data_IF_486301805814
#
_entry.id   IF_486301805814
#
_cell.length_a   1.000
_cell.length_b   1.000
_cell.length_c   1.000
_cell.angle_alpha   90.00
_cell.angle_beta   90.00
_cell.angle_gamma   90.00
#
_symmetry.space_group_name_H-M   'P 1'
#
loop_
_entity.id
_entity.type
_entity.pdbx_description
1 polymer ?
#
# COMPACT_ATOMS: atom_id res chain seq x y z
N UNK A 1 14.91 -17.36 8.92
CA UNK A 1 15.56 -16.20 9.31
C UNK A 1 14.61 -14.79 8.82
N UNK A 2 14.50 -14.11 10.16
CA UNK A 2 13.63 -12.67 9.78
C UNK A 2 14.75 -11.87 8.51
N UNK A 3 13.53 -11.30 8.19
CA UNK A 3 13.76 -10.35 6.70
C UNK A 3 14.22 -9.83 6.66
N UNK A 4 13.77 -8.54 7.48
CA UNK A 4 13.90 -6.87 8.30
C UNK A 4 14.13 -7.01 9.95
N UNK A 5 14.82 -7.74 10.12
CA UNK A 5 16.16 -7.63 11.35
C UNK A 5 16.07 -5.98 11.82
N UNK A 6 15.86 -5.06 12.37
CA UNK A 6 16.65 -3.99 12.59
C UNK A 6 15.81 -2.89 11.87
N UNK A 7 15.02 -3.01 10.45
CA UNK A 7 14.50 -2.25 9.63
C UNK A 7 13.30 -1.20 10.65
N UNK A 8 12.78 -0.19 10.44
CA UNK A 8 11.76 0.33 10.45
C UNK A 8 11.15 0.72 9.13
N UNK A 9 9.79 0.28 9.80
CA UNK A 9 8.81 0.29 8.50
C UNK A 9 7.24 1.44 8.54
N UNK A 10 6.90 2.05 7.69
CA UNK A 10 5.57 3.19 7.91
C UNK A 10 4.66 1.91 6.71
N UNK A 11 3.58 1.44 7.30
CA UNK A 11 2.47 0.96 6.69
C UNK A 11 1.36 2.06 6.77
N UNK A 12 0.80 2.40 5.56
CA UNK A 12 -0.64 3.20 5.65
C UNK A 12 -1.94 2.45 5.21
N UNK A 13 -3.03 2.94 6.00
CA UNK A 13 -4.04 2.39 6.02
C UNK A 13 -3.68 0.41 6.31
N UNK A 14 -2.89 0.67 7.60
CA UNK A 14 -2.83 -0.56 8.01
C UNK A 14 -3.65 -0.80 9.25
N UNK A 15 -5.18 -0.39 9.70
CA UNK A 15 -5.88 -0.74 10.14
C UNK A 15 -6.89 -1.51 9.99
N UNK A 16 -6.72 -2.47 8.76
CA UNK A 16 -7.55 -3.34 8.08
C UNK A 16 -7.01 -4.05 6.61
N UNK A 17 -7.39 -5.00 6.39
CA UNK A 17 -7.49 -5.85 4.99
C UNK A 17 -6.00 -5.64 4.83
N UNK A 18 -5.07 -5.46 3.78
CA UNK A 18 -4.06 -5.75 2.95
C UNK A 18 -3.12 -5.12 4.16
N UNK A 19 -3.33 -3.68 4.61
CA UNK A 19 -2.01 -2.66 5.15
C UNK A 19 -1.89 -3.35 7.18
N UNK A 20 -3.24 -4.22 6.97
CA UNK A 20 -2.83 -4.72 8.43
C UNK A 20 -1.84 -6.01 8.40
N UNK A 21 -2.35 -6.66 7.57
CA UNK A 21 -1.71 -8.67 7.11
C UNK A 21 -0.28 -7.44 6.81
N UNK A 22 -0.18 -6.74 6.15
CA UNK A 22 1.63 -6.19 5.84
C UNK A 22 2.20 -5.75 7.00
N UNK A 23 1.16 -5.10 7.49
CA UNK A 23 2.16 -4.35 9.47
C UNK A 23 2.24 -5.92 10.39
N UNK A 24 1.29 -6.92 10.16
CA UNK A 24 1.53 -7.95 11.15
C UNK A 24 2.99 -8.71 10.45
N UNK A 25 3.16 -9.10 8.93
CA UNK A 25 3.96 -9.46 8.73
C UNK A 25 5.27 -8.99 8.69
N UNK A 26 5.19 -7.65 8.53
CA UNK A 26 6.65 -6.64 8.86
C UNK A 26 7.21 -6.86 10.70
N UNK A 27 6.40 -7.00 11.60
CA UNK A 27 6.78 -7.06 12.74
C UNK A 27 6.58 -8.81 12.96
N UNK A 28 6.57 -9.72 12.22
CA UNK A 28 6.99 -11.06 12.71
C UNK A 28 8.35 -11.30 11.84
N UNK A 29 8.34 -10.25 10.99
CA UNK A 29 9.81 -11.07 10.30
C UNK A 29 11.23 -9.69 11.16
N UNK A 30 10.80 -9.09 11.84
CA UNK A 30 11.62 -8.53 13.08
C UNK A 30 11.60 -6.85 12.48
N UNK A 31 10.81 -6.10 11.62
CA UNK A 31 10.79 -4.73 11.78
C UNK A 31 9.79 -3.99 12.74
N UNK A 32 10.20 -2.70 12.99
CA UNK A 32 9.58 -2.19 13.96
C UNK A 32 8.53 -1.17 13.30
N UNK A 33 7.37 -1.17 13.45
CA UNK A 33 6.00 -1.12 12.41
C UNK A 33 5.59 0.40 12.90
N UNK A 34 5.57 1.35 12.35
CA UNK A 34 4.53 2.34 12.61
C UNK A 34 3.21 2.11 11.47
N UNK A 35 2.34 2.04 12.44
CA UNK A 35 1.17 1.45 11.52
C UNK A 35 -0.13 2.72 11.45
N UNK A 36 -0.01 3.47 10.51
CA UNK A 36 -0.66 4.35 10.29
C UNK A 36 -2.05 4.31 9.86
N UNK A 37 -3.06 5.21 9.89
CA UNK A 37 -4.80 4.84 9.46
C UNK A 37 -5.64 5.53 9.86
N UNK A 38 -6.56 6.23 9.07
CA UNK A 38 -7.81 7.21 9.51
C UNK A 38 -8.11 7.18 10.61
N UNK A 39 -8.47 5.36 10.87
CA UNK A 39 -9.38 5.14 11.71
C UNK A 39 -8.41 4.58 12.86
N UNK A 40 -8.34 5.41 14.20
CA UNK A 40 -8.00 5.32 15.22
C UNK A 40 -8.09 4.18 15.87
N UNK A 41 -8.84 3.45 16.04
CA UNK A 41 -9.43 2.68 16.72
C UNK A 41 -8.96 0.98 16.06
N UNK A 42 -9.03 1.20 14.64
CA UNK A 42 -8.39 0.08 14.08
C UNK A 42 -7.28 -0.11 13.83
N UNK A 43 -6.75 0.96 13.88
CA UNK A 43 -5.29 1.38 14.25
C UNK A 43 -4.58 0.86 15.38
N UNK A 44 -4.92 0.98 16.42
CA UNK A 44 -4.39 0.79 17.98
C UNK A 44 -4.98 -0.88 18.14
N UNK A 45 -5.36 -1.57 17.34
CA UNK A 45 -6.09 -2.96 17.39
C UNK A 45 -5.01 -3.81 16.39
N UNK A 46 -4.42 -3.23 15.45
CA UNK A 46 -3.13 -3.81 14.83
C UNK A 46 -2.16 -3.80 15.34
N UNK A 47 -1.87 -2.01 16.33
CA UNK A 47 -0.70 -2.38 17.22
C UNK A 47 -0.56 -3.40 18.31
N UNK A 48 -1.96 -3.36 19.29
CA UNK A 48 -1.87 -4.36 20.08
C UNK A 48 -1.46 -6.23 19.65
N UNK A 49 -2.09 -6.69 18.63
CA UNK A 49 -2.16 -7.75 18.19
C UNK A 49 -0.52 -8.00 17.94
N UNK A 50 0.34 -7.05 17.20
CA UNK A 50 1.49 -6.88 16.93
C UNK A 50 2.37 -6.75 17.83
N UNK A 51 2.23 -6.46 19.26
CA UNK A 51 2.82 -6.29 20.27
C UNK A 51 2.55 -7.58 21.37
N UNK A 52 1.23 -8.47 21.23
CA UNK A 52 0.99 -9.32 21.83
C UNK A 52 1.70 -10.73 21.44
N UNK A 53 2.21 -10.62 19.93
CA UNK A 53 3.54 -11.28 19.55
C UNK A 53 4.49 -11.13 19.67
N UNK A 54 5.12 -10.15 20.62
CA UNK A 54 6.40 -9.48 20.93
C UNK A 54 6.76 -9.08 19.76
N UNK A 55 6.08 -8.22 19.21
CA UNK A 55 6.53 -7.26 17.90
C UNK A 55 6.76 -5.78 18.77
N UNK A 56 7.63 -4.91 17.90
CA UNK A 56 7.24 -3.46 18.11
C UNK A 56 6.78 -2.73 17.06
N UNK A 57 5.54 -2.00 17.46
CA UNK A 57 5.13 -1.04 17.11
C UNK A 57 4.55 -0.08 17.55
N UNK A 58 4.07 1.31 16.95
CA UNK A 58 3.58 2.17 17.53
C UNK A 58 2.16 2.91 16.21
N UNK A 59 1.60 3.18 16.76
CA UNK A 59 0.19 4.27 16.03
C UNK A 59 0.54 5.40 15.85
N UNK A 60 -0.03 5.79 14.71
CA UNK A 60 0.40 7.04 14.28
C UNK A 60 -0.86 7.32 13.38
N UNK A 61 -2.17 7.95 13.88
CA UNK A 61 -3.10 9.02 13.30
C UNK A 61 -2.90 9.99 12.14
N UNK A 62 -3.15 9.56 10.43
CA UNK A 62 -3.03 10.13 9.20
C UNK A 62 -3.74 10.11 8.32
N UNK A 63 -4.39 11.02 7.79
CA UNK A 63 -5.16 11.07 6.70
C UNK A 63 -4.10 11.30 5.20
N UNK A 64 -3.92 10.40 4.46
CA UNK A 64 -3.30 9.88 3.22
C UNK A 64 -3.09 10.88 2.05
N UNK A 65 -4.41 11.83 2.33
CA UNK A 65 -4.70 12.56 1.39
C UNK A 65 -4.16 14.11 1.80
N UNK A 66 -3.59 14.44 2.93
CA UNK A 66 -3.25 15.69 3.18
C UNK A 66 -1.86 15.16 3.51
N UNK A 67 -1.12 16.76 3.16
CA UNK A 67 0.49 16.89 2.76
C UNK A 67 1.16 16.78 4.37
N UNK A 68 0.30 17.78 5.39
CA UNK A 68 0.73 17.47 6.34
C UNK A 68 0.66 16.50 7.57
N UNK A 69 -0.25 16.03 7.45
CA UNK A 69 -0.60 14.58 8.10
C UNK A 69 0.89 13.40 7.32
N UNK A 70 1.26 13.21 6.40
CA UNK A 70 2.18 12.70 5.61
C UNK A 70 3.63 13.04 6.23
N UNK A 71 3.48 14.31 6.15
CA UNK A 71 5.01 14.98 7.29
C UNK A 71 5.12 14.47 8.47
N UNK A 72 4.40 14.72 9.12
CA UNK A 72 3.91 14.44 10.39
C UNK A 72 3.87 12.91 11.08
N UNK A 73 3.38 11.86 9.99
CA UNK A 73 3.97 10.44 9.77
C UNK A 73 5.24 10.34 9.84
N UNK A 74 6.00 10.38 9.10
CA UNK A 74 7.58 10.51 8.77
C UNK A 74 8.46 11.24 9.88
N UNK A 75 7.91 12.28 10.51
CA UNK A 75 8.83 13.08 11.21
C UNK A 75 8.73 12.37 12.79
N UNK A 76 7.17 11.72 13.29
CA UNK A 76 7.48 11.14 14.34
C UNK A 76 8.29 9.44 14.47
N UNK A 77 8.11 9.07 12.60
CA UNK A 77 8.53 7.89 12.70
C UNK A 77 10.02 7.80 13.17
N UNK A 78 10.61 8.73 12.69
CA UNK A 78 12.13 9.40 12.38
C UNK A 78 12.33 9.63 14.40
N UNK A 79 11.65 10.33 14.74
CA UNK A 79 11.98 10.67 15.97
C UNK A 79 12.04 9.85 17.12
N UNK A 80 10.92 8.56 16.75
CA UNK A 80 10.87 6.88 17.85
C UNK A 80 11.64 6.24 17.36
N UNK A 81 11.79 6.08 16.16
CA UNK A 81 13.12 4.78 15.89
C UNK A 81 14.32 5.14 15.35
N UNK A 82 14.46 6.55 14.99
CA UNK A 82 16.11 6.85 14.53
C UNK A 82 15.93 7.00 13.18
N UNK A 83 15.00 6.35 11.92
CA UNK A 83 15.29 5.87 10.70
C UNK A 83 14.21 5.89 10.02
N UNK A 84 13.68 5.22 8.80
CA UNK A 84 13.04 5.18 7.86
C UNK A 84 13.88 4.10 6.90
N UNK A 85 13.60 2.82 6.79
CA UNK A 85 14.27 1.92 5.70
C UNK A 85 12.74 1.44 4.89
N UNK A 86 11.68 1.37 5.26
CA UNK A 86 10.85 0.86 4.38
C UNK A 86 9.25 1.65 4.14
N UNK A 87 8.90 1.51 3.41
CA UNK A 87 7.21 2.23 3.50
C UNK A 87 6.49 1.28 2.22
N UNK A 88 4.96 1.11 2.62
CA UNK A 88 3.99 0.66 2.02
C UNK A 88 2.68 1.46 2.29
N UNK A 89 3.04 2.48 0.70
CA UNK A 89 2.03 3.02 1.02
C UNK A 89 0.67 2.42 0.28
N UNK A 90 -0.35 1.76 0.98
CA UNK A 90 -1.00 1.13 1.25
C UNK A 90 -2.86 1.63 0.89
N UNK A 91 -2.84 3.19 1.58
CA UNK A 91 -4.09 3.83 2.13
C UNK A 91 -4.50 3.84 0.41
N UNK A 92 -6.21 3.70 0.79
CA UNK A 92 -6.71 3.77 -0.77
C UNK A 92 -8.01 3.49 -0.68
N UNK A 93 -9.35 4.08 -1.23
CA UNK A 93 -10.65 4.18 -1.16
C UNK A 93 -11.17 3.70 -2.64
N UNK A 94 -12.42 3.08 -2.79
CA UNK A 94 -13.10 2.59 -4.23
C UNK A 94 -13.52 3.43 -4.70
N UNK A 95 -14.01 4.63 -4.33
CA UNK A 95 -15.10 5.58 -4.57
C UNK A 95 -16.19 5.26 -5.09
N UNK A 96 -17.14 6.33 -5.60
CA UNK A 96 -18.21 5.75 -6.26
C UNK A 96 -18.55 5.31 -7.41
N UNK A 97 -19.49 4.20 -8.03
CA UNK A 97 -19.57 3.34 -9.30
C UNK A 97 -20.86 4.19 -10.10
N UNK A 98 -20.03 4.68 -11.14
CA UNK A 98 -20.84 5.61 -12.54
C UNK A 98 -19.92 5.90 -13.58
N UNK A 99 -21.11 5.39 -14.88
CA UNK A 99 -20.05 5.88 -16.12
C UNK A 99 -19.51 7.56 -15.82
N UNK A 100 -18.26 7.68 -16.93
CA UNK A 100 -17.57 8.36 -16.84
C UNK A 100 -18.25 9.93 -16.93
N UNK A 101 -19.23 9.94 -18.33
CA UNK A 101 -19.84 11.13 -18.01
C UNK A 101 -20.82 11.70 -17.21
N UNK A 102 -21.09 10.82 -16.24
CA UNK A 102 -21.89 11.05 -15.23
C UNK A 102 -21.67 10.66 -13.67
N UNK A 103 -19.95 10.61 -13.59
CA UNK A 103 -19.34 10.46 -12.32
C UNK A 103 -18.98 11.69 -11.35
N UNK A 104 -19.26 11.24 -10.34
CA UNK A 104 -19.26 12.37 -9.43
C UNK A 104 -18.25 13.03 -9.16
N UNK A 105 -18.21 14.61 -9.77
CA UNK A 105 -16.46 15.74 -9.32
C UNK A 105 -15.81 15.47 -7.96
N UNK A 106 -16.99 15.47 -6.93
CA UNK A 106 -16.25 15.13 -5.64
C UNK A 106 -15.57 14.09 -5.15
N UNK A 107 -16.51 13.17 -5.84
CA UNK A 107 -15.86 11.56 -5.96
C UNK A 107 -14.71 11.33 -6.99
N UNK A 108 -14.51 12.08 -7.57
CA UNK A 108 -12.85 12.21 -8.41
C UNK A 108 -12.36 12.44 -7.42
N UNK A 109 -12.45 13.78 -7.18
CA UNK A 109 -11.50 14.68 -6.24
C UNK A 109 -10.76 13.60 -4.99
N UNK A 110 -11.87 13.10 -4.36
CA UNK A 110 -11.65 12.40 -3.04
C UNK A 110 -10.60 11.12 -3.66
N UNK A 111 -10.86 10.43 -4.51
CA UNK A 111 -10.11 9.06 -5.14
C UNK A 111 -8.85 9.51 -5.20
N UNK A 112 -8.87 10.49 -6.50
CA UNK A 112 -7.82 11.40 -6.79
C UNK A 112 -6.61 11.87 -5.21
N UNK A 113 -6.89 12.61 -4.44
CA UNK A 113 -6.58 12.88 -3.44
C UNK A 113 -5.96 11.89 -2.34
N UNK A 114 -6.99 10.76 -2.14
CA UNK A 114 -6.38 9.88 -1.41
C UNK A 114 -5.39 8.86 -1.85
N UNK A 115 -5.81 8.01 -3.29
CA UNK A 115 -5.15 6.97 -4.31
C UNK A 115 -3.63 7.33 -4.73
N UNK A 116 -3.68 8.86 -5.52
CA UNK A 116 -2.95 9.38 -6.16
C UNK A 116 -2.12 10.73 -5.53
N UNK A 117 -2.25 11.73 -5.25
CA UNK A 117 -1.90 12.65 -3.95
C UNK A 117 -1.22 12.31 -2.79
N UNK A 118 -1.94 11.30 -2.11
CA UNK A 118 -1.79 10.88 -1.05
C UNK A 118 -0.15 10.07 -0.82
N UNK A 119 -0.24 9.04 -2.56
CA UNK A 119 0.99 8.39 -2.67
C UNK A 119 2.21 9.24 -2.78
N UNK A 120 1.64 10.53 -3.62
CA UNK A 120 3.22 11.28 -3.95
C UNK A 120 3.87 12.19 -2.56
N UNK A 121 2.48 12.54 -1.99
CA UNK A 121 2.75 13.09 -0.64
C UNK A 121 3.49 12.62 0.52
N UNK A 122 3.05 10.57 0.55
CA UNK A 122 4.09 10.01 1.65
C UNK A 122 5.56 9.95 1.35
N UNK A 123 5.88 9.56 -0.31
CA UNK A 123 6.91 9.33 -0.99
C UNK A 123 7.58 10.75 -0.84
N UNK A 124 7.40 11.87 -0.94
CA UNK A 124 7.98 13.20 -0.75
C UNK A 124 8.46 13.34 0.74
N UNK A 125 8.03 12.91 1.26
CA UNK A 125 8.21 12.89 2.79
C UNK A 125 9.42 11.50 3.70
N UNK A 126 9.05 11.14 2.94
CA UNK A 126 9.69 9.38 2.81
C UNK A 126 10.94 9.24 2.39
N UNK A 127 11.62 9.38 1.25
CA UNK A 127 12.57 9.56 0.49
C UNK A 127 13.55 10.47 1.04
N UNK A 128 13.33 11.70 1.42
CA UNK A 128 14.33 12.53 2.46
C UNK A 128 15.11 11.61 3.53
N UNK A 129 13.83 10.80 4.28
CA UNK A 129 14.35 10.11 5.32
C UNK A 129 14.89 9.05 5.19
N UNK A 130 14.41 8.49 3.94
CA UNK A 130 15.34 6.91 3.51
C UNK A 130 16.60 7.09 3.09
N UNK A 131 16.57 8.53 2.46
CA UNK A 131 18.48 8.93 2.10
C UNK A 131 19.27 9.35 3.20
N UNK A 132 18.30 9.86 4.23
CA UNK A 132 19.46 9.72 5.88
C UNK A 132 19.56 8.27 6.56
N UNK A 133 18.84 7.74 6.13
CA UNK A 133 18.59 6.41 6.81
C UNK A 133 19.49 5.41 5.80
N UNK A 134 20.55 5.97 4.49
CA UNK A 134 21.17 5.12 4.02
C UNK A 134 20.49 4.56 2.64
N UNK A 135 19.42 4.87 2.48
CA UNK A 135 18.94 4.26 1.71
C UNK A 135 17.44 3.07 2.24
N UNK A 136 16.29 2.91 1.20
CA UNK A 136 15.18 1.75 1.68
C UNK A 136 14.52 1.65 0.61
N UNK A 137 13.53 0.37 0.59
CA UNK A 137 12.04 0.21 -0.07
C UNK A 137 10.87 0.63 -0.16
N UNK A 138 9.98 1.07 -1.06
CA UNK A 138 9.15 1.96 -1.29
C UNK A 138 8.01 0.74 -2.36
N UNK A 139 6.69 0.39 -1.79
CA UNK A 139 5.96 -0.37 -1.85
C UNK A 139 4.50 0.23 -2.24
N UNK A 140 4.40 0.96 -3.77
CA UNK A 140 3.25 1.34 -3.72
C UNK A 140 2.08 0.35 -3.76
N UNK A 141 0.85 0.73 -2.97
CA UNK A 141 -0.09 -0.22 -3.66
C UNK A 141 -0.73 0.46 -4.61
N UNK A 142 -0.82 -0.73 -5.95
CA UNK A 142 -1.65 0.03 -7.01
C UNK A 142 -3.08 -0.96 -7.36
N UNK A 143 -2.91 -1.82 -8.23
CA UNK A 143 -3.96 -2.27 -8.74
C UNK A 143 -3.91 -3.23 -10.09
N UNK A 144 -4.69 -4.48 -10.00
CA UNK A 144 -5.02 -4.82 -11.66
C UNK A 144 -5.08 -3.61 -12.15
N UNK A 145 -6.02 -2.62 -11.89
CA UNK A 145 -6.94 -1.55 -12.27
C UNK A 145 -5.63 -0.53 -12.58
N UNK A 146 -4.12 -0.81 -12.47
CA UNK A 146 -2.94 0.23 -12.49
C UNK A 146 -2.64 0.36 -14.35
N UNK A 147 -2.97 -1.40 -14.61
CA UNK A 147 -2.77 -2.21 -16.32
C UNK A 147 -4.33 -1.98 -16.79
N UNK A 148 -5.36 -2.35 -16.63
CA UNK A 148 -6.65 -2.49 -17.48
C UNK A 148 -7.60 -1.15 -17.14
N UNK A 149 -8.99 -1.23 -17.98
CA UNK A 149 -9.90 -0.35 -17.09
C UNK A 149 -10.58 -1.10 -16.81
N UNK A 150 -11.35 -0.77 -15.64
CA UNK A 150 -12.68 -1.36 -15.63
C UNK A 150 -14.16 -0.47 -15.15
N UNK A 151 -15.00 -1.08 -16.02
CA UNK A 151 -15.97 0.18 -16.01
C UNK A 151 -17.01 0.76 -14.74
N UNK A 152 -17.23 1.95 -14.99
CA UNK A 152 -17.94 2.75 -13.47
C UNK A 152 -16.80 3.07 -12.59
N UNK A 153 -15.28 2.91 -12.48
CA UNK A 153 -13.85 3.06 -11.57
C UNK A 153 -13.17 4.12 -12.66
N UNK A 154 -13.88 5.35 -13.47
CA UNK A 154 -12.72 6.41 -13.90
C UNK A 154 -11.69 6.46 -13.17
N UNK A 155 -12.04 7.19 -11.66
CA UNK A 155 -10.90 7.72 -10.69
C UNK A 155 -9.93 6.76 -10.22
N UNK A 156 -10.54 5.75 -9.93
CA UNK A 156 -10.01 4.77 -9.00
C UNK A 156 -8.85 4.06 -10.26
N UNK A 157 -9.76 3.96 -11.58
CA UNK A 157 -8.00 3.27 -12.63
C UNK A 157 -7.49 4.59 -12.92
N UNK A 158 -7.64 5.74 -12.88
CA UNK A 158 -6.74 7.09 -13.71
C UNK A 158 -5.64 6.58 -11.91
N UNK A 159 -6.16 6.89 -10.86
CA UNK A 159 -5.37 6.99 -9.42
C UNK A 159 -4.12 5.93 -9.91
N UNK A 160 -4.59 4.31 -9.84
CA UNK A 160 -3.95 3.44 -10.06
C UNK A 160 -2.90 3.33 -11.19
N UNK A 161 -3.15 3.69 -12.43
CA UNK A 161 -2.03 3.63 -13.61
C UNK A 161 -1.11 5.12 -12.94
N UNK A 162 -1.54 6.25 -12.45
CA UNK A 162 -0.83 6.91 -11.84
C UNK A 162 0.11 6.49 -10.77
N UNK A 163 -0.32 6.01 -9.69
CA UNK A 163 0.68 5.33 -9.33
C UNK A 163 1.96 4.15 -10.04
N UNK A 164 1.55 3.49 -10.58
CA UNK A 164 2.37 2.62 -11.44
C UNK A 164 3.42 3.55 -12.14
N UNK A 165 3.41 4.41 -12.98
CA UNK A 165 3.81 5.61 -13.62
C UNK A 165 4.34 6.41 -12.15
N UNK A 166 4.38 6.70 -11.33
CA UNK A 166 5.26 7.55 -10.35
C UNK A 166 6.02 6.53 -9.68
N UNK A 167 6.02 5.18 -9.56
CA UNK A 167 7.04 4.15 -9.58
C UNK A 167 8.23 3.97 -9.94
N UNK A 168 7.89 3.95 -11.35
CA UNK A 168 9.26 4.15 -12.28
C UNK A 168 10.28 5.18 -12.33
N UNK A 169 9.19 6.79 -12.13
CA UNK A 169 9.85 7.75 -11.96
C UNK A 169 10.49 7.94 -10.67
N UNK A 170 10.19 7.62 -9.28
CA UNK A 170 11.31 7.33 -8.06
C UNK A 170 12.23 6.68 -8.46
N UNK A 171 12.35 4.90 -8.78
CA UNK A 171 13.10 4.34 -9.45
C UNK A 171 14.29 4.98 -10.04
N UNK A 172 13.98 5.43 -11.35
CA UNK A 172 15.08 6.34 -12.02
C UNK A 172 15.81 7.44 -11.41
N UNK A 173 14.75 8.16 -10.11
CA UNK A 173 15.46 9.08 -9.57
C UNK A 173 16.83 8.84 -8.42
N UNK A 174 16.08 8.14 -7.67
CA UNK A 174 16.54 7.19 -6.69
C UNK A 174 17.17 6.24 -6.49
N UNK A 175 17.31 5.34 -7.78
CA UNK A 175 18.22 3.65 -7.81
C UNK A 175 19.45 4.00 -7.29
N UNK A 176 20.33 4.65 -8.12
CA UNK A 176 21.73 5.08 -7.51
C UNK A 176 21.66 5.53 -5.79
N UNK A 177 21.18 6.55 -5.08
CA UNK A 177 21.03 6.37 -4.02
C UNK A 177 20.17 5.21 -3.32
N UNK A 178 20.48 4.15 -2.97
CA UNK A 178 20.28 2.83 -3.05
C UNK A 178 18.67 2.85 -2.53
N UNK A 179 17.96 3.82 -2.94
CA UNK A 179 16.24 3.26 -2.79
C UNK A 179 15.35 2.83 -4.00
N UNK A 180 14.92 1.72 -3.61
CA UNK A 180 14.25 0.98 -4.90
C UNK A 180 12.44 1.26 -4.76
N UNK A 181 11.82 1.33 -5.26
CA UNK A 181 10.70 1.76 -5.68
C UNK A 181 9.37 0.46 -6.70
N UNK A 182 8.79 -0.44 -6.31
CA UNK A 182 7.71 -0.96 -7.35
C UNK A 182 6.64 -1.04 -6.37
N UNK A 183 5.14 -1.29 -7.82
CA UNK A 183 4.36 -1.52 -7.23
C UNK A 183 3.90 -3.20 -7.49
N UNK A 184 2.55 -2.97 -6.22
CA UNK A 184 2.40 -4.05 -6.50
C UNK A 184 0.39 -3.82 -6.76
N UNK A 185 -0.06 -4.78 -7.45
CA UNK A 185 -1.28 -4.65 -8.34
C UNK A 185 -2.35 -5.99 -7.71
N UNK A 186 -2.72 -5.65 -6.60
CA UNK A 186 -4.02 -6.78 -5.91
C UNK A 186 -4.77 -7.00 -7.35
N UNK A 187 -5.47 -7.76 -7.11
CA UNK A 187 -6.69 -8.18 -8.16
C UNK A 187 -7.89 -7.87 -6.90
N UNK A 188 -8.87 -8.96 -6.84
CA UNK A 188 -10.11 -9.08 -6.03
C UNK A 188 -9.50 -9.47 -4.81
N UNK A 189 -9.53 -8.92 -3.45
CA UNK A 189 -8.78 -8.96 -2.24
C UNK A 189 -10.07 -9.20 -1.42
N UNK A 190 -9.88 -10.35 -0.45
CA UNK A 190 -10.99 -10.37 0.00
C UNK A 190 -10.71 -8.88 1.64
N UNK A 191 -11.36 -8.08 1.56
CA UNK A 191 -11.36 -7.14 2.54
C UNK A 191 -12.33 -6.39 2.85
N UNK A 192 -12.08 -5.21 3.59
CA UNK A 192 -13.33 -4.66 3.88
C UNK A 192 -13.67 -3.20 2.73
N UNK A 193 -13.35 -3.13 1.89
CA UNK A 193 -13.23 -2.65 0.17
C UNK A 193 -14.69 -3.32 -0.62
N UNK A 194 -14.70 -4.84 -0.44
CA UNK A 194 -15.55 -5.94 -0.79
C UNK A 194 -16.64 -5.69 -0.03
N UNK A 195 -17.08 -4.96 1.46
CA UNK A 195 -17.96 -5.32 2.01
C UNK A 195 -19.44 -5.07 1.42
N UNK A 196 -19.24 -4.36 0.80
CA UNK A 196 -20.90 -3.68 -0.12
C UNK A 196 -21.08 -4.42 -1.20
N UNK A 197 -20.52 -5.55 -1.65
CA UNK A 197 -20.88 -5.98 -3.03
C UNK A 197 -21.60 -7.56 -2.05
N UNK A 198 -22.75 -7.21 -3.44
CA UNK A 198 -23.97 -8.68 -2.86
C UNK A 198 -22.94 -10.12 -3.33
N UNK A 199 -23.39 -10.89 -3.21
CA UNK A 199 -23.31 -12.44 -3.43
C UNK A 199 -22.81 -12.60 -5.20
N UNK A 200 -23.74 -11.99 -5.54
CA UNK A 200 -23.78 -12.53 -7.07
C UNK A 200 -22.78 -11.29 -7.60
N UNK A 201 -22.53 -10.65 -7.11
CA UNK A 201 -21.35 -9.73 -7.42
C UNK A 201 -19.71 -10.29 -6.92
N UNK A 202 -19.59 -11.03 -5.91
CA UNK A 202 -18.63 -11.50 -5.48
C UNK A 202 -17.93 -12.74 -6.39
N UNK A 203 -19.53 -13.48 -6.75
CA UNK A 203 -19.26 -14.67 -7.32
C UNK A 203 -19.18 -14.30 -8.85
N UNK A 204 -19.11 -13.52 -9.73
CA UNK A 204 -18.86 -12.62 -11.14
C UNK A 204 -16.99 -12.59 -10.80
N UNK A 205 -17.21 -11.71 -9.79
CA UNK A 205 -15.50 -11.35 -9.21
C UNK A 205 -14.49 -12.69 -9.56
N UNK A 206 -15.05 -13.61 -8.00
CA UNK A 206 -14.30 -14.86 -8.78
C UNK A 206 -14.37 -15.80 -9.83
N UNK A 207 -15.17 -15.43 -10.55
CA UNK A 207 -15.06 -15.97 -11.82
C UNK A 207 -13.94 -15.95 -13.02
N UNK A 208 -13.58 -14.26 -12.97
CA UNK A 208 -12.78 -13.33 -13.58
C UNK A 208 -11.08 -13.98 -13.18
N UNK A 209 -11.20 -14.46 -12.08
CA UNK A 209 -9.92 -15.23 -11.89
C UNK A 209 -10.00 -16.52 -12.17
N UNK A 210 -8.67 -16.95 -12.93
CA UNK A 210 -8.59 -18.60 -13.08
C UNK A 210 -7.90 -19.52 -12.14
N UNK A 211 -7.86 -19.07 -10.73
CA UNK A 211 -7.72 -19.19 -9.58
C UNK A 211 -9.00 -19.42 -8.84
N UNK A 212 -10.10 -19.10 -9.63
CA UNK A 212 -11.61 -19.44 -9.12
C UNK A 212 -11.65 -19.15 -7.75
N UNK A 213 -11.03 -18.12 -7.40
CA UNK A 213 -11.63 -17.56 -5.68
C UNK A 213 -10.85 -16.16 -5.86
N UNK A 214 -11.28 -15.09 -4.98
CA UNK A 214 -10.37 -14.05 -4.62
C UNK A 214 -9.39 -14.23 -3.59
N UNK A 215 -8.36 -13.72 -4.15
CA UNK A 215 -7.10 -13.60 -2.77
C UNK A 215 -7.11 -13.34 -1.75
N UNK A 216 -6.63 -13.91 -0.90
CA UNK A 216 -6.78 -13.15 0.58
C UNK A 216 -5.05 -12.21 1.01
N UNK A 217 -5.69 -11.23 1.61
CA UNK A 217 -4.64 -10.01 2.55
C UNK A 217 -3.21 -10.54 2.50
N UNK A 218 -2.97 -11.77 3.32
CA UNK A 218 -1.79 -12.55 3.03
C UNK A 218 -0.51 -12.81 2.36
N UNK A 219 -1.70 -13.21 0.99
CA UNK A 219 -0.60 -13.38 -0.40
C UNK A 219 -0.49 -12.40 -0.69
N UNK A 220 -1.24 -10.86 -1.11
CA UNK A 220 -0.56 -9.69 -1.39
C UNK A 220 0.93 -8.96 -0.44
N UNK A 221 0.55 -9.38 0.82
CA UNK A 221 1.77 -8.99 2.28
C UNK A 221 2.83 -10.06 1.66
N UNK A 222 3.13 -11.42 1.24
CA UNK A 222 4.30 -12.17 1.37
C UNK A 222 4.53 -11.23 -0.24
N UNK A 223 4.07 -10.65 -1.14
CA UNK A 223 5.26 -10.22 -2.34
C UNK A 223 5.59 -8.94 -1.81
N UNK A 224 4.45 -7.78 -0.96
CA UNK A 224 5.24 -6.86 -0.49
C UNK A 224 6.60 -7.53 0.48
N UNK A 225 6.82 -8.02 1.36
CA UNK A 225 7.73 -8.50 2.49
C UNK A 225 8.79 -8.96 1.08
N UNK A 226 8.75 -9.91 0.77
CA UNK A 226 9.60 -10.26 -0.20
C UNK A 226 10.46 -8.39 -1.28
N UNK A 227 9.26 -7.98 -1.69
CA UNK A 227 9.66 -6.57 -2.36
C UNK A 227 10.33 -5.66 -1.67
N UNK A 228 10.48 -5.50 -0.13
CA UNK A 228 10.46 -4.65 0.91
C UNK A 228 11.94 -5.51 1.71
N UNK A 229 12.37 -6.57 0.89
CA UNK A 229 13.79 -7.28 2.02
C UNK A 229 14.96 -6.72 0.71
N UNK A 230 15.70 -7.45 1.33
CA UNK A 230 17.35 -7.57 0.16
C UNK A 230 17.19 -8.54 -0.34
N UNK A 231 16.54 -9.36 -0.49
CA UNK A 231 16.08 -10.30 -1.35
C UNK A 231 15.59 -10.00 -3.05
N UNK A 232 15.09 -8.63 -2.84
CA UNK A 232 14.75 -7.78 -4.02
C UNK A 232 15.62 -6.94 -4.41
N UNK A 233 16.90 -7.29 -4.17
CA UNK A 233 18.01 -6.32 -4.08
C UNK A 233 18.41 -5.34 -5.75
N UNK A 234 17.87 -5.74 -6.79
CA UNK A 234 17.52 -6.11 -8.12
C UNK A 234 16.70 -5.38 -8.84
N UNK A 235 15.49 -5.15 -8.26
CA UNK A 235 14.65 -4.93 -8.08
C UNK A 235 13.73 -3.74 -7.97
N UNK A 236 13.37 -2.93 -9.16
CA UNK A 236 13.12 -1.78 -8.80
C UNK A 236 12.30 -0.79 -10.18
N UNK A 237 11.36 -0.06 -9.90
CA UNK A 237 10.35 0.82 -11.14
C UNK A 237 9.23 -0.36 -11.30
N UNK A 238 9.80 -1.69 -11.08
CA UNK A 238 8.59 -2.51 -11.92
C UNK A 238 7.07 -2.56 -10.92
N UNK A 239 5.85 -3.48 -11.81
CA UNK A 239 4.60 -3.69 -11.42
C UNK A 239 4.74 -4.93 -11.04
N UNK A 240 3.94 -5.62 -10.11
CA UNK A 240 3.75 -6.63 -9.44
C UNK A 240 2.18 -7.32 -9.55
N UNK A 241 1.58 -7.60 -10.29
CA UNK A 241 0.35 -8.27 -9.91
C UNK A 241 0.30 -9.28 -8.85
N UNK A 242 -0.72 -9.05 -8.12
CA UNK A 242 -0.91 -10.78 -7.37
C UNK A 242 -2.50 -10.94 -7.54
N UNK A 243 -2.83 -12.03 -8.66
CA UNK A 243 -4.08 -11.61 -9.34
C UNK A 243 -5.27 -12.66 -9.75
N UNK A 244 -4.21 -13.67 -9.34
CA UNK A 244 -5.49 -15.47 -9.42
C UNK A 244 -5.52 -15.68 -11.13
N UNK A 245 -4.28 -14.66 -11.74
CA UNK A 245 -4.33 -14.75 -13.26
C UNK A 245 -5.17 -14.00 -14.06
N UNK A 246 -5.93 -13.11 -13.16
CA UNK A 246 -7.16 -11.68 -13.41
C UNK A 246 -6.65 -11.42 -15.01
N UNK A 247 -4.88 -10.61 -14.73
CA UNK A 247 -4.36 -10.15 -16.40
C UNK A 247 -3.62 -11.33 -17.73
N UNK A 248 -3.87 -12.60 -16.99
CA UNK A 248 -3.10 -13.41 -18.26
C UNK A 248 -4.52 -13.88 -19.34
N UNK A 249 -5.41 -13.05 -19.39
CA UNK A 249 -6.48 -13.35 -20.19
C UNK A 249 -7.34 -12.34 -21.47
#
# INVERSE_FOLDING_TARGET
MSQLIGKVAIVTGAGSGIGKSVALLYAQEGAKVVVSDINEKEGAETVALITEKGGDAIFVKADSSLPEDNQKLVSLTVEKYGALHIACNNAGIGGPSAPTGEYPVEGWDKVIAVNLSGVFYAMRYQIPAMLASGGGSIVNMASILGSVGFANSPAYVAAKHGVVGMTKNIALEYGQHNIRANAVGPAFIITPLLKDFDEATLKWLESKHPAGRLGQPEEVAELVLFLSSEKASFITGSYYPVDGGYLAQ
#
